data_IF_438519185747
#
_entry.id   IF_438519185747
#
_cell.length_a   1.000
_cell.length_b   1.000
_cell.length_c   1.000
_cell.angle_alpha   90.00
_cell.angle_beta   90.00
_cell.angle_gamma   90.00
#
_symmetry.space_group_name_H-M   'P 1'
#
loop_
_entity.id
_entity.type
_entity.pdbx_description
1 polymer ?
#
# COMPACT_ATOMS: atom_id res chain seq x y z
N UNK A 1 11.55 6.97 4.98
CA UNK A 1 10.79 6.03 4.63
C UNK A 1 10.19 6.71 3.45
N UNK A 2 9.62 5.45 2.48
CA UNK A 2 9.14 5.49 1.30
C UNK A 2 7.96 5.95 0.71
N UNK A 3 7.76 6.37 0.07
CA UNK A 3 5.99 6.94 0.36
C UNK A 3 5.13 6.76 -1.57
N UNK A 4 6.33 5.52 -2.52
CA UNK A 4 5.76 5.26 -3.30
C UNK A 4 4.38 4.27 -3.01
N UNK A 5 3.48 4.48 -4.09
CA UNK A 5 1.81 3.59 -3.77
C UNK A 5 1.37 4.02 -2.62
N UNK A 6 1.38 4.70 -1.90
CA UNK A 6 0.52 5.41 -0.91
C UNK A 6 -0.71 5.89 -0.81
N UNK A 7 -0.89 6.76 -1.87
CA UNK A 7 -2.03 7.10 -2.09
C UNK A 7 -2.89 6.10 -3.57
N UNK A 8 -2.05 4.95 -4.06
CA UNK A 8 -2.40 3.78 -4.22
C UNK A 8 -3.23 2.57 -3.49
N UNK A 9 -2.51 2.87 -2.61
CA UNK A 9 -3.42 1.47 -1.72
C UNK A 9 -4.12 1.92 -0.61
N UNK A 10 -5.24 0.85 -0.51
CA UNK A 10 -5.94 0.85 0.71
C UNK A 10 -5.42 0.75 2.06
N UNK A 11 -5.87 2.03 2.68
CA UNK A 11 -5.05 1.64 4.26
C UNK A 11 -5.89 1.30 4.97
N UNK A 12 -7.09 -0.04 4.73
CA UNK A 12 -7.64 -0.49 5.87
C UNK A 12 -6.70 -1.92 5.66
N UNK A 13 -6.23 -2.34 4.02
CA UNK A 13 -5.85 -3.91 3.99
C UNK A 13 -4.64 -3.92 3.81
N UNK A 14 -3.77 -2.64 3.35
CA UNK A 14 -2.73 -2.26 3.10
C UNK A 14 -1.90 -3.05 1.77
N UNK A 15 -3.39 -3.30 1.15
CA UNK A 15 -3.39 -3.92 -0.41
C UNK A 15 -3.11 -3.01 -1.59
N UNK A 16 -2.60 -3.25 -2.57
CA UNK A 16 -2.83 -2.48 -4.06
C UNK A 16 -3.85 -2.86 -4.37
N UNK A 17 -5.40 -2.13 -3.36
CA UNK A 17 -6.58 -2.40 -4.06
C UNK A 17 -7.29 -0.83 -4.18
N UNK A 18 -8.40 -0.69 -4.53
CA UNK A 18 -8.63 0.17 -4.35
C UNK A 18 -8.92 1.40 -5.60
N UNK A 19 -9.14 2.79 -5.62
CA UNK A 19 -8.76 3.82 -6.52
C UNK A 19 -8.77 5.14 -6.19
N UNK A 20 -7.89 6.00 -6.00
CA UNK A 20 -7.86 7.44 -5.68
C UNK A 20 -8.88 7.82 -7.22
N UNK A 21 -9.42 8.73 -6.49
CA UNK A 21 -10.19 9.89 -7.80
C UNK A 21 -10.12 11.38 -7.15
N UNK A 22 -9.51 12.37 -7.35
CA UNK A 22 -9.36 13.30 -7.31
C UNK A 22 -8.86 13.37 -5.57
N UNK A 23 -9.80 14.32 -4.37
CA UNK A 23 -10.05 14.40 -3.17
C UNK A 23 -10.38 12.41 -2.46
N UNK A 24 -11.04 12.04 -3.57
CA UNK A 24 -11.56 10.70 -2.27
C UNK A 24 -10.65 9.11 -2.70
N UNK A 25 -10.49 8.46 -1.70
CA UNK A 25 -10.21 6.97 -2.31
C UNK A 25 -10.86 6.15 -2.08
N UNK A 26 -11.50 5.68 -3.54
CA UNK A 26 -12.50 4.26 -3.18
C UNK A 26 -12.06 2.94 -2.77
N UNK A 27 -12.68 2.54 -1.28
CA UNK A 27 -11.84 1.47 -0.37
C UNK A 27 -12.79 0.24 -1.63
N UNK A 28 -11.97 -1.03 -1.47
CA UNK A 28 -12.57 -2.23 -2.67
C UNK A 28 -13.39 -2.80 -1.40
N UNK A 29 -14.21 -2.76 -0.28
CA UNK A 29 -15.28 -2.98 0.32
C UNK A 29 -16.68 -1.58 0.70
N UNK A 30 -16.27 -0.46 -0.88
CA UNK A 30 -17.06 -0.03 -1.15
C UNK A 30 -17.02 1.42 -0.35
N UNK A 31 -16.02 1.26 0.84
CA UNK A 31 -16.21 2.79 1.70
C UNK A 31 -15.22 4.11 0.59
N UNK A 32 -15.26 5.03 1.13
CA UNK A 32 -14.51 6.51 0.42
C UNK A 32 -14.34 7.30 1.61
N UNK A 33 -12.93 7.23 1.07
CA UNK A 33 -11.83 7.84 2.54
C UNK A 33 -11.73 8.92 1.47
N UNK A 34 -11.31 10.37 2.58
CA UNK A 34 -10.03 11.40 2.30
C UNK A 34 -9.01 10.69 1.46
N UNK A 35 -8.63 10.90 0.33
CA UNK A 35 -7.42 10.50 -0.31
C UNK A 35 -5.64 10.92 0.96
N UNK A 36 -5.98 11.91 1.01
CA UNK A 36 -4.50 12.54 1.66
C UNK A 36 -4.59 11.47 3.30
N UNK A 37 -5.92 11.41 4.09
CA UNK A 37 -6.08 10.54 5.44
C UNK A 37 -5.85 9.50 4.53
N UNK A 38 -6.13 8.45 3.66
CA UNK A 38 -5.18 7.40 3.51
C UNK A 38 -3.85 7.04 3.12
N UNK A 39 -3.92 7.67 2.12
CA UNK A 39 -2.21 7.64 1.96
C UNK A 39 -1.38 8.13 3.19
N UNK A 40 -1.77 8.80 4.10
CA UNK A 40 -0.77 9.37 5.75
C UNK A 40 -0.93 8.04 6.53
N UNK A 41 -2.14 7.32 6.53
CA UNK A 41 -2.13 6.07 7.37
C UNK A 41 -1.58 4.74 6.38
N UNK A 42 -1.26 4.66 4.95
CA UNK A 42 -0.18 3.94 4.44
C UNK A 42 0.76 3.59 4.21
N UNK A 43 1.63 5.76 4.95
CA UNK A 43 2.34 6.01 5.10
C UNK A 43 2.99 5.83 6.42
N UNK A 44 1.95 5.55 7.54
CA UNK A 44 2.48 5.10 8.61
C UNK A 44 2.63 3.66 8.76
N UNK A 45 1.68 2.81 8.20
CA UNK A 45 2.27 1.55 8.12
C UNK A 45 3.24 0.92 7.37
N UNK A 46 3.78 1.58 6.74
CA UNK A 46 4.93 1.60 5.87
C UNK A 46 6.38 2.08 6.68
N UNK A 47 6.11 2.82 7.72
CA UNK A 47 7.20 3.10 8.60
C UNK A 47 7.55 2.07 9.23
N UNK A 48 6.83 0.34 9.46
CA UNK A 48 7.10 -0.41 10.33
C UNK A 48 7.55 -1.52 8.72
N UNK A 49 7.80 -1.36 7.52
CA UNK A 49 8.00 -2.69 6.55
C UNK A 49 8.83 -2.84 6.03
N UNK A 50 9.52 -3.74 6.98
CA UNK A 50 11.09 -4.11 6.40
C UNK A 50 11.66 -4.54 5.05
N UNK A 51 10.88 -5.03 4.48
CA UNK A 51 10.88 -5.20 2.54
C UNK A 51 11.36 -3.97 1.77
N UNK A 52 10.42 -3.05 2.10
CA UNK A 52 10.24 -1.69 1.80
C UNK A 52 10.87 -0.13 2.52
N UNK A 53 12.36 -0.55 2.70
CA UNK A 53 13.10 0.29 2.71
C UNK A 53 13.01 2.31 2.39
N UNK A 54 14.03 3.04 2.89
CA UNK A 54 13.62 4.07 2.25
C UNK A 54 14.31 4.27 0.86
N UNK A 55 15.45 3.57 0.10
CA UNK A 55 16.13 3.52 -0.94
C UNK A 55 15.18 2.27 -1.82
N UNK A 56 14.48 1.54 -1.46
CA UNK A 56 14.01 0.26 -2.58
C UNK A 56 13.30 0.73 -3.73
N UNK A 57 13.17 1.04 -5.22
CA UNK A 57 13.49 1.67 -5.88
C UNK A 57 11.61 1.40 -6.44
N UNK A 58 10.85 2.28 -6.69
CA UNK A 58 9.66 2.48 -6.93
C UNK A 58 9.10 0.71 -7.37
N UNK A 59 9.76 0.83 -9.17
CA UNK A 59 9.35 -0.66 -9.47
C UNK A 59 9.38 -2.14 -8.65
N UNK A 60 10.27 -1.75 -7.80
CA UNK A 60 10.41 -2.92 -6.38
C UNK A 60 9.59 -2.83 -5.55
N UNK A 61 8.81 -1.59 -4.89
CA UNK A 61 8.14 -1.52 -4.10
C UNK A 61 7.02 -2.06 -5.08
N UNK A 62 6.67 -2.07 -6.26
CA UNK A 62 5.53 -1.84 -6.87
C UNK A 62 5.11 -3.71 -6.76
N UNK A 63 6.19 -4.40 -7.23
CA UNK A 63 6.86 -5.49 -7.31
C UNK A 63 6.11 -6.28 -6.24
N UNK A 64 6.73 -5.54 -4.51
CA UNK A 64 6.25 -6.52 -3.48
C UNK A 64 5.01 -5.95 -3.06
N UNK A 65 4.26 -5.40 -3.08
CA UNK A 65 2.69 -5.21 -2.80
C UNK A 65 2.31 -5.58 -3.83
N UNK A 66 2.17 -5.71 -5.12
CA UNK A 66 1.32 -7.10 -6.34
C UNK A 66 1.35 -8.20 -5.74
N UNK A 67 2.81 -8.73 -4.98
CA UNK A 67 3.00 -10.13 -4.67
C UNK A 67 2.22 -10.50 -3.35
N UNK A 68 1.95 -8.93 -2.43
CA UNK A 68 0.88 -9.69 -1.09
C UNK A 68 -0.52 -9.84 -1.60
N UNK A 69 -1.11 -8.71 -2.62
CA UNK A 69 -2.41 -8.77 -2.82
C UNK A 69 -2.66 -9.97 -3.95
N UNK A 70 -1.46 -10.86 -3.96
CA UNK A 70 -1.75 -11.81 -5.09
C UNK A 70 -1.96 -13.30 -3.71
N UNK A 71 -2.19 -12.92 -2.40
CA UNK A 71 -1.38 -14.49 -1.38
C UNK A 71 0.22 -14.86 -1.91
N UNK A 72 1.08 -14.64 -2.76
CA UNK A 72 2.11 -15.26 -3.14
C UNK A 72 3.02 -14.70 -1.75
N UNK A 73 3.14 -14.06 -0.85
CA UNK A 73 3.76 -14.06 0.13
C UNK A 73 3.26 -14.63 1.41
N UNK A 74 3.26 -16.42 0.93
CA UNK A 74 3.94 -17.59 2.29
C UNK A 74 4.80 -18.14 1.76
N UNK A 75 5.73 -18.47 2.00
CA UNK A 75 6.96 -18.88 2.01
C UNK A 75 8.40 -17.79 2.70
N UNK A 76 8.28 -17.86 3.95
CA UNK A 76 9.96 -17.64 4.37
C UNK A 76 9.48 -17.68 5.90
N UNK A 77 10.07 -18.56 6.50
CA UNK A 77 9.31 -18.79 8.07
C UNK A 77 9.25 -20.44 8.53
N UNK A 78 10.37 -21.62 8.05
CA UNK A 78 10.52 -22.94 8.94
C UNK A 78 10.51 -22.85 10.56
#
# INVERSE_FOLDING_TARGET
>A
MNAAYTSQMDSNTHLLEGKRVGDKFHCANGDVLQADFNAALNLRHRYFDHEITLYTPHREVRRILLARSSGATMRQGA
#
